data_IF_426879626503
#
_entry.id   IF_426879626503
#
_cell.length_a   1.000
_cell.length_b   1.000
_cell.length_c   1.000
_cell.angle_alpha   90.00
_cell.angle_beta   90.00
_cell.angle_gamma   90.00
#
_symmetry.space_group_name_H-M   'P 1'
#
loop_
_entity.id
_entity.type
_entity.pdbx_description
1 polymer ?
#
# COMPACT_ATOMS: atom_id res chain seq x y z
N UNK A 1 -36.78 -48.02 24.04
CA UNK A 1 -35.46 -47.83 23.64
C UNK A 1 -35.59 -46.58 22.96
N UNK A 2 -34.73 -45.82 23.85
CA UNK A 2 -34.80 -44.67 23.67
C UNK A 2 -33.14 -43.93 22.69
N UNK A 3 -33.85 -43.41 21.47
CA UNK A 3 -32.53 -43.26 20.85
C UNK A 3 -32.47 -41.80 20.89
N UNK A 4 -31.02 -41.88 21.51
CA UNK A 4 -30.37 -40.04 21.97
C UNK A 4 -30.04 -39.55 20.42
N UNK A 5 -30.49 -38.76 20.06
CA UNK A 5 -29.92 -37.96 18.60
C UNK A 5 -29.12 -37.28 19.27
N UNK A 6 -27.55 -37.40 19.15
CA UNK A 6 -26.40 -36.61 19.10
C UNK A 6 -26.41 -35.56 18.12
N UNK A 7 -26.92 -34.15 18.33
CA UNK A 7 -26.70 -32.93 17.46
C UNK A 7 -25.51 -32.67 17.97
N UNK A 8 -24.21 -32.85 16.81
CA UNK A 8 -22.95 -31.76 16.63
C UNK A 8 -23.22 -30.37 16.36
N UNK A 9 -23.59 -29.76 17.02
CA UNK A 9 -23.42 -28.35 16.54
C UNK A 9 -21.93 -27.79 16.07
N UNK A 10 -21.67 -27.83 14.72
CA UNK A 10 -20.80 -27.65 13.69
C UNK A 10 -20.55 -26.04 14.35
N UNK A 11 -19.76 -25.73 15.32
CA UNK A 11 -19.18 -24.25 15.39
C UNK A 11 -18.25 -23.74 13.98
N UNK A 12 -19.19 -23.00 13.14
CA UNK A 12 -18.19 -22.53 12.19
C UNK A 12 -17.24 -21.55 12.46
N UNK A 13 -16.05 -21.16 13.18
CA UNK A 13 -15.33 -19.95 13.50
C UNK A 13 -15.11 -19.51 11.89
N UNK A 14 -15.65 -18.17 11.49
CA UNK A 14 -15.47 -17.56 10.97
C UNK A 14 -14.10 -16.69 11.05
N UNK A 15 -13.10 -17.26 10.68
CA UNK A 15 -11.97 -16.05 10.82
C UNK A 15 -12.08 -15.34 9.40
N UNK A 16 -12.35 -13.65 10.56
CA UNK A 16 -12.63 -12.25 9.08
C UNK A 16 -10.99 -12.19 8.89
N UNK A 17 -10.14 -12.86 7.74
CA UNK A 17 -8.98 -11.99 7.51
C UNK A 17 -9.30 -10.32 6.90
N UNK A 18 -8.25 -9.65 7.35
CA UNK A 18 -8.50 -8.22 6.51
C UNK A 18 -8.47 -8.54 5.63
N UNK A 19 -9.44 -7.78 5.03
CA UNK A 19 -9.67 -8.19 3.35
C UNK A 19 -8.31 -7.05 2.54
N UNK A 20 -7.84 -8.07 1.85
CA UNK A 20 -6.78 -7.52 0.48
C UNK A 20 -7.45 -5.84 -0.52
N UNK A 21 -8.94 -6.08 -0.48
CA UNK A 21 -9.33 -4.95 -1.03
C UNK A 21 -9.11 -3.65 -0.21
N UNK A 22 -9.49 -3.53 0.55
CA UNK A 22 -9.12 -2.48 2.05
C UNK A 22 -8.12 -2.19 2.01
N UNK A 23 -6.86 -2.57 1.47
CA UNK A 23 -5.58 -2.19 1.91
C UNK A 23 -5.33 -0.92 0.51
N UNK A 24 -4.50 0.23 0.67
CA UNK A 24 -4.14 0.74 -0.29
C UNK A 24 -2.97 0.32 -1.38
N UNK A 25 -3.78 0.62 -2.79
CA UNK A 25 -3.05 -0.47 -3.88
C UNK A 25 -2.06 0.23 -4.53
N UNK A 26 -0.98 0.27 -5.06
CA UNK A 26 -0.12 0.82 -6.28
C UNK A 26 -0.44 0.42 -7.40
N UNK A 27 -1.46 1.18 -8.28
CA UNK A 27 -1.79 1.01 -9.61
C UNK A 27 -0.60 0.59 -10.68
N UNK A 28 0.18 2.52 -10.88
CA UNK A 28 1.21 2.76 -11.36
C UNK A 28 2.24 3.30 -10.48
N UNK A 29 3.87 3.33 -10.94
CA UNK A 29 4.75 4.11 -10.53
C UNK A 29 5.79 4.39 -11.48
N UNK A 30 6.18 5.67 -11.71
CA UNK A 30 7.11 6.44 -12.73
C UNK A 30 8.35 6.59 -11.67
N UNK A 31 9.70 6.65 -12.40
CA UNK A 31 11.17 7.93 -11.74
C UNK A 31 11.59 8.64 -12.73
N UNK A 32 11.82 9.60 -12.34
CA UNK A 32 12.54 10.42 -13.19
C UNK A 32 13.98 10.95 -12.63
N UNK A 33 15.10 10.86 -13.24
CA UNK A 33 16.14 10.99 -12.76
C UNK A 33 16.49 12.72 -12.81
N UNK A 34 16.39 13.68 -11.99
CA UNK A 34 17.31 14.83 -11.98
C UNK A 34 18.64 14.95 -11.20
N UNK A 35 19.28 15.44 -11.98
CA UNK A 35 21.20 15.84 -11.38
C UNK A 35 21.24 14.06 -10.81
N UNK A 36 21.60 14.48 -9.34
CA UNK A 36 22.00 13.19 -8.44
C UNK A 36 20.74 12.91 -7.63
N UNK A 37 19.49 13.05 -7.77
CA UNK A 37 18.18 12.62 -6.76
C UNK A 37 17.31 12.00 -7.71
N UNK A 38 16.34 11.22 -7.55
CA UNK A 38 15.28 11.05 -8.41
C UNK A 38 13.08 11.68 -7.73
N UNK A 39 12.91 11.78 -8.86
CA UNK A 39 11.61 11.92 -8.61
C UNK A 39 10.74 10.90 -8.67
N UNK A 40 9.62 11.05 -7.84
CA UNK A 40 8.56 9.55 -8.22
C UNK A 40 7.57 10.10 -8.47
N UNK A 41 6.95 9.55 -9.15
CA UNK A 41 5.13 9.61 -9.24
C UNK A 41 4.23 8.51 -9.50
N UNK A 42 3.74 8.36 -7.88
CA UNK A 42 2.50 7.03 -7.61
C UNK A 42 1.49 7.45 -7.56
N UNK A 43 0.89 6.58 -8.27
CA UNK A 43 -0.78 6.36 -8.45
C UNK A 43 -1.46 5.27 -8.09
N UNK A 44 -2.38 5.80 -6.90
CA UNK A 44 -3.21 4.50 -5.77
C UNK A 44 -4.24 4.97 -6.05
N UNK A 45 -4.86 3.00 -5.58
CA UNK A 45 -6.64 3.51 -5.71
C UNK A 45 -6.62 2.73 -4.23
N UNK A 46 -7.75 3.33 -3.03
CA UNK A 46 -8.05 3.00 -1.91
C UNK A 46 -9.45 4.07 -1.73
N UNK A 47 -10.70 2.83 -1.54
CA UNK A 47 -12.13 3.40 -1.50
C UNK A 47 -12.06 4.26 -0.01
N UNK A 48 -11.42 5.26 0.17
CA UNK A 48 -11.23 6.39 0.97
C UNK A 48 -12.80 6.90 1.55
N UNK A 49 -13.19 6.89 2.93
CA UNK A 49 -13.94 7.16 3.28
C UNK A 49 -14.49 8.03 4.22
N UNK A 50 -13.27 9.33 4.10
CA UNK A 50 -13.25 10.50 5.07
C UNK A 50 -11.75 9.93 6.04
N UNK A 51 -11.94 10.80 7.00
CA UNK A 51 -10.53 11.27 7.64
C UNK A 51 -10.60 9.47 8.58
N UNK A 52 -11.67 8.59 9.18
CA UNK A 52 -11.40 7.53 9.82
C UNK A 52 -10.94 6.79 9.04
N UNK A 53 -10.68 6.47 7.81
CA UNK A 53 -10.18 5.27 6.57
C UNK A 53 -9.85 5.67 5.18
N UNK A 54 -8.35 6.07 5.34
CA UNK A 54 -8.33 6.38 3.94
C UNK A 54 -6.50 6.54 3.84
N UNK A 55 -5.92 6.28 1.93
CA UNK A 55 -4.86 6.30 2.30
C UNK A 55 -3.76 7.03 2.95
N UNK A 56 -3.15 7.13 3.43
CA UNK A 56 -2.03 8.50 4.04
C UNK A 56 -0.75 8.51 3.90
N UNK A 57 0.04 7.57 3.15
CA UNK A 57 1.36 7.62 2.93
C UNK A 57 1.28 6.09 1.49
N UNK A 58 2.90 6.79 1.37
CA UNK A 58 3.43 5.91 0.53
C UNK A 58 5.28 5.90 0.16
N UNK A 59 5.81 5.13 0.54
CA UNK A 59 7.55 4.91 0.59
C UNK A 59 7.86 4.40 -0.84
N UNK A 60 9.40 4.76 -0.89
CA UNK A 60 9.54 4.11 -1.70
C UNK A 60 10.93 3.61 -0.86
N UNK A 61 11.34 2.32 -0.87
CA UNK A 61 12.43 1.24 -0.54
C UNK A 61 13.23 0.77 -1.39
N UNK A 62 14.81 0.84 -0.77
CA UNK A 62 15.01 -0.17 -1.09
C UNK A 62 14.88 -2.05 -1.38
N UNK A 63 15.16 -2.53 -2.41
CA UNK A 63 14.83 -4.43 -2.18
C UNK A 63 15.48 -4.75 -0.97
N UNK A 64 16.54 -4.39 -0.27
CA UNK A 64 16.58 -4.65 0.98
C UNK A 64 15.63 -4.35 2.00
N UNK A 65 14.94 -3.37 2.43
CA UNK A 65 13.72 -2.46 2.64
C UNK A 65 14.25 -1.57 3.35
N UNK A 66 15.37 -0.88 3.18
CA UNK A 66 15.83 0.28 3.59
C UNK A 66 14.75 1.49 3.55
N UNK A 67 14.39 2.11 3.79
CA UNK A 67 13.50 3.49 2.96
C UNK A 67 14.40 4.45 2.93
N UNK A 68 13.84 4.82 1.67
CA UNK A 68 14.61 5.89 0.92
C UNK A 68 14.26 6.86 0.44
N UNK A 69 12.37 7.10 0.53
CA UNK A 69 12.25 8.30 0.52
C UNK A 69 10.38 8.26 0.93
N UNK A 70 9.58 9.31 2.06
CA UNK A 70 8.11 8.77 2.42
C UNK A 70 7.43 9.67 1.54
N UNK A 71 6.18 9.66 1.11
CA UNK A 71 5.30 10.96 0.73
C UNK A 71 4.23 10.51 1.94
N UNK A 72 3.73 11.54 2.88
CA UNK A 72 2.21 12.20 3.62
C UNK A 72 1.51 12.03 2.70
N UNK A 73 0.23 11.55 2.55
CA UNK A 73 -0.69 11.96 2.06
C UNK A 73 -1.43 12.65 3.11
N UNK A 74 -1.72 14.09 2.74
CA UNK A 74 -2.35 15.15 3.85
C UNK A 74 -4.01 15.47 4.20
N UNK A 75 -4.73 14.45 3.57
CA UNK A 75 -6.56 14.49 2.97
C UNK A 75 -6.82 13.09 2.56
N UNK A 76 -7.84 12.91 2.64
CA UNK A 76 -8.85 11.62 2.17
C UNK A 76 -9.07 12.27 0.23
N UNK A 77 -9.15 11.59 -0.09
CA UNK A 77 -9.74 11.06 -1.95
C UNK A 77 -10.49 10.48 -1.87
N UNK A 78 -12.04 11.29 -1.57
CA UNK A 78 -13.31 10.40 -1.83
C UNK A 78 -13.73 10.11 -3.30
N UNK A 79 -13.59 11.35 -3.71
CA UNK A 79 -14.13 11.50 -5.13
C UNK A 79 -12.94 11.70 -5.98
N UNK A 80 -11.63 10.98 -5.73
CA UNK A 80 -10.69 11.23 -6.90
C UNK A 80 -10.05 9.72 -6.71
N UNK A 81 -10.59 8.69 -7.37
CA UNK A 81 -9.90 7.51 -7.49
C UNK A 81 -10.08 7.31 -8.66
N UNK A 82 -8.68 6.47 -8.91
CA UNK A 82 -7.01 6.93 -8.73
C UNK A 82 -6.56 8.05 -8.49
N UNK A 83 -6.10 8.32 -7.33
CA UNK A 83 -4.94 9.76 -7.27
C UNK A 83 -3.50 9.72 -7.44
N UNK A 84 -3.17 10.74 -8.37
CA UNK A 84 -1.21 10.70 -8.02
C UNK A 84 -0.74 11.60 -7.67
N UNK A 85 0.30 11.36 -6.69
CA UNK A 85 1.03 12.22 -6.22
C UNK A 85 2.50 11.88 -6.47
N UNK A 86 3.73 13.08 -5.94
CA UNK A 86 4.75 12.88 -6.54
C UNK A 86 5.91 13.37 -4.53
N UNK A 87 6.88 12.68 -5.05
CA UNK A 87 7.66 12.94 -3.98
C UNK A 87 9.20 13.20 -5.06
N UNK A 88 9.93 14.43 -5.00
CA UNK A 88 11.20 14.91 -5.60
C UNK A 88 12.32 14.73 -4.12
N UNK A 89 13.71 14.81 -5.23
CA UNK A 89 14.72 14.88 -4.02
C UNK A 89 14.98 13.53 -3.16
N UNK A 90 14.37 12.45 -3.48
CA UNK A 90 14.90 11.49 -3.36
C UNK A 90 16.60 10.98 -3.78
N UNK A 91 17.21 10.37 -2.96
CA UNK A 91 18.46 9.91 -2.81
C UNK A 91 18.84 8.20 -2.84
N UNK A 92 18.53 7.58 -4.50
CA UNK A 92 18.80 6.29 -4.34
C UNK A 92 20.05 5.92 -4.48
N UNK A 93 20.95 4.91 -3.66
CA UNK A 93 22.41 4.60 -3.74
C UNK A 93 22.58 3.75 -4.74
N UNK A 94 23.80 4.37 -4.96
CA UNK A 94 24.59 3.75 -6.22
C UNK A 94 24.44 2.37 -6.44
N UNK A 95 24.71 1.47 -7.65
CA UNK A 95 23.96 0.29 -7.66
C UNK A 95 22.77 -0.48 -7.16
N UNK A 96 21.71 0.62 -6.96
CA UNK A 96 20.58 0.19 -6.83
C UNK A 96 19.61 0.66 -7.72
N UNK A 97 18.87 -0.56 -8.63
CA UNK A 97 18.88 -0.37 -10.02
C UNK A 97 16.79 -0.98 -9.97
N UNK A 98 16.61 -0.98 -9.15
CA UNK A 98 14.71 -0.78 -8.93
C UNK A 98 14.61 -0.60 -6.85
N UNK A 99 13.60 -0.50 -7.29
CA UNK A 99 12.87 0.14 -5.64
C UNK A 99 11.71 -0.52 -5.62
N UNK A 100 11.17 -0.76 -4.63
CA UNK A 100 10.04 -1.23 -3.73
C UNK A 100 8.99 0.48 -3.35
N UNK A 101 7.96 -0.14 -3.92
CA UNK A 101 6.85 1.27 -3.74
C UNK A 101 5.68 0.69 -2.60
N UNK A 102 5.91 1.19 -1.90
CA UNK A 102 4.87 0.51 -0.80
C UNK A 102 3.52 1.67 -0.07
N UNK A 103 2.47 1.23 -0.72
CA UNK A 103 1.09 1.99 -0.10
C UNK A 103 0.91 2.01 1.32
N UNK A 104 0.53 2.94 2.35
CA UNK A 104 -0.28 2.50 3.43
C UNK A 104 -1.45 3.63 3.63
N UNK A 105 -2.46 2.66 4.99
CA UNK A 105 -3.86 3.37 4.68
C UNK A 105 -4.18 3.80 6.47
N UNK A 106 -4.83 4.57 6.71
CA UNK A 106 -5.18 4.83 8.44
C UNK A 106 -5.36 3.88 9.29
N UNK A 107 -5.51 2.59 8.31
CA UNK A 107 -6.79 1.37 9.29
C UNK A 107 -5.76 0.35 9.40
N UNK A 108 -5.08 0.00 8.13
CA UNK A 108 -4.33 -1.56 7.89
C UNK A 108 -3.18 -1.36 7.91
N UNK A 109 -2.56 -0.24 7.89
CA UNK A 109 -1.36 0.18 7.69
C UNK A 109 -0.30 -0.02 6.37
N UNK A 110 0.50 -0.19 6.34
CA UNK A 110 1.49 -0.82 5.04
C UNK A 110 0.32 -2.09 4.29
N UNK A 111 0.41 -1.78 3.16
CA UNK A 111 -0.44 -2.64 2.31
C UNK A 111 0.56 -3.99 1.93
N UNK A 112 0.05 -5.31 1.86
CA UNK A 112 0.99 -6.57 1.79
C UNK A 112 1.26 -6.21 0.30
N UNK A 113 0.69 -6.18 -0.58
CA UNK A 113 1.25 -5.63 -1.99
C UNK A 113 2.19 -4.69 -2.53
N UNK A 114 2.97 -5.06 -3.24
CA UNK A 114 3.90 -3.85 -2.93
C UNK A 114 4.14 -3.88 -4.73
N UNK A 115 4.74 -2.74 -5.34
CA UNK A 115 5.00 -2.49 -6.79
C UNK A 115 6.21 -2.37 -6.96
N UNK A 116 7.04 -3.08 -7.34
CA UNK A 116 8.50 -3.15 -8.18
C UNK A 116 8.53 -1.89 -9.53
N UNK A 117 9.63 -1.25 -9.13
CA UNK A 117 9.78 -0.86 -10.25
C UNK A 117 10.96 -0.29 -10.78
N UNK A 118 11.66 -0.54 -11.75
CA UNK A 118 12.59 -0.57 -12.29
C UNK A 118 13.13 0.44 -12.70
N UNK A 119 14.45 1.25 -12.19
CA UNK A 119 15.10 2.31 -12.52
C UNK A 119 15.60 2.29 -13.86
N UNK A 120 15.77 3.66 -14.75
CA UNK A 120 16.33 3.72 -15.79
C UNK A 120 17.40 4.67 -16.18
#
# INVERSE_FOLDING_TARGET
>A
MMKTTLFAALAVLSLSTPSVADQAQIENATATKSGNSWSFSVTIRHPDTGWDHYADGWSINAPDGTELGYRKLLHPHENEQPFTRSLAGVNVPDGVTEVVVRAHDSVHGWSDKTYTLKLN
#
